data_IF_140478226888
#
_entry.id   IF_140478226888
#
_cell.length_a   1.000
_cell.length_b   1.000
_cell.length_c   1.000
_cell.angle_alpha   90.00
_cell.angle_beta   90.00
_cell.angle_gamma   90.00
#
_symmetry.space_group_name_H-M   'P 1'
#
loop_
_entity.id
_entity.type
_entity.pdbx_description
1 polymer ?
#
# COMPACT_ATOMS: atom_id res chain seq x y z
N UNK A 1 -43.62 41.12 11.73
CA UNK A 1 -44.95 41.14 11.36
C UNK A 1 -45.26 39.77 11.48
N UNK A 2 -45.44 38.91 12.59
CA UNK A 2 -46.38 38.19 13.45
C UNK A 2 -47.11 36.87 12.50
N UNK A 3 -47.20 35.93 13.47
CA UNK A 3 -47.54 35.70 14.68
C UNK A 3 -47.49 34.17 14.33
N UNK A 4 -47.47 33.55 15.38
CA UNK A 4 -48.06 32.86 16.52
C UNK A 4 -48.77 31.40 16.17
N UNK A 5 -48.29 30.51 16.81
CA UNK A 5 -48.44 29.38 17.89
C UNK A 5 -50.33 29.22 18.45
N UNK A 6 -50.84 29.06 19.15
CA UNK A 6 -50.45 27.31 19.64
C UNK A 6 -51.41 26.14 19.87
N UNK A 7 -50.49 25.12 20.38
CA UNK A 7 -51.59 24.37 21.58
C UNK A 7 -52.84 23.18 21.70
N UNK A 8 -53.02 22.02 21.53
CA UNK A 8 -52.71 20.84 23.09
C UNK A 8 -53.93 20.25 22.68
N UNK A 9 -53.61 18.65 23.15
CA UNK A 9 -53.15 18.49 24.68
C UNK A 9 -53.96 17.20 24.79
N UNK A 10 -53.63 16.38 25.86
CA UNK A 10 -54.15 15.59 26.73
C UNK A 10 -54.09 13.95 26.21
N UNK A 11 -53.68 13.37 27.36
CA UNK A 11 -53.79 12.02 27.74
C UNK A 11 -55.05 12.25 28.86
N UNK A 12 -55.83 10.95 29.11
CA UNK A 12 -55.17 10.10 30.37
C UNK A 12 -55.50 8.67 30.14
N UNK A 13 -54.89 7.96 31.11
CA UNK A 13 -55.25 6.74 31.83
C UNK A 13 -55.97 6.84 32.87
N UNK A 14 -56.19 5.96 33.49
CA UNK A 14 -56.20 4.37 33.82
C UNK A 14 -56.89 3.09 34.19
N UNK A 15 -56.70 2.18 34.33
CA UNK A 15 -57.78 1.09 35.61
C UNK A 15 -57.36 -0.07 35.43
N UNK A 16 -56.81 -0.83 36.80
CA UNK A 16 -57.02 -1.58 37.79
C UNK A 16 -57.44 -3.32 36.73
N UNK A 17 -56.64 -4.16 37.63
CA UNK A 17 -57.09 -5.70 37.77
C UNK A 17 -58.29 -6.13 38.67
N UNK A 18 -57.75 -7.10 39.08
CA UNK A 18 -57.37 -8.44 40.01
C UNK A 18 -56.96 -9.01 39.80
N UNK A 19 -56.56 -10.01 40.23
CA UNK A 19 -56.07 -11.54 40.78
C UNK A 19 -57.10 -12.97 40.83
N UNK A 20 -56.54 -14.15 40.61
CA UNK A 20 -55.85 -14.94 41.87
C UNK A 20 -56.23 -16.54 41.60
N UNK A 21 -55.06 -16.84 41.86
CA UNK A 21 -55.01 -18.39 42.81
C UNK A 21 -55.24 -19.65 41.73
N UNK A 22 -54.27 -20.95 41.91
CA UNK A 22 -54.15 -22.19 42.50
C UNK A 22 -52.94 -22.99 41.96
N UNK A 23 -52.11 -23.37 42.63
CA UNK A 23 -50.92 -24.35 42.84
C UNK A 23 -52.25 -25.63 43.27
N UNK A 24 -51.40 -27.15 43.42
CA UNK A 24 -49.59 -27.40 43.26
C UNK A 24 -49.58 -28.79 42.54
N UNK A 25 -48.20 -28.74 42.91
CA UNK A 25 -47.67 -30.36 42.69
C UNK A 25 -47.46 -31.10 41.77
N UNK A 26 -46.29 -31.91 41.24
CA UNK A 26 -45.90 -32.93 41.75
C UNK A 26 -44.51 -32.81 40.12
N UNK A 27 -43.14 -33.30 41.35
CA UNK A 27 -41.94 -33.95 40.76
C UNK A 27 -41.97 -35.29 40.20
N UNK A 28 -41.00 -35.80 39.54
CA UNK A 28 -39.78 -36.00 38.80
C UNK A 28 -39.80 -36.94 37.54
N UNK A 29 -38.66 -36.25 37.10
CA UNK A 29 -37.75 -37.42 36.48
C UNK A 29 -38.02 -38.36 35.52
N UNK A 30 -37.21 -39.24 34.37
CA UNK A 30 -36.10 -38.87 34.72
C UNK A 30 -35.28 -38.32 33.34
N UNK A 31 -33.76 -38.49 32.69
CA UNK A 31 -32.95 -38.09 31.99
C UNK A 31 -33.41 -38.94 30.43
N UNK A 32 -32.74 -38.15 29.39
CA UNK A 32 -32.54 -38.80 28.27
C UNK A 32 -31.53 -37.63 27.38
N UNK A 33 -30.12 -38.29 27.65
CA UNK A 33 -28.86 -38.14 26.81
C UNK A 33 -29.36 -37.92 25.05
N UNK A 34 -28.74 -36.94 24.95
CA UNK A 34 -28.71 -36.38 22.97
C UNK A 34 -27.81 -35.16 22.51
N UNK A 35 -26.49 -35.91 22.78
CA UNK A 35 -25.48 -35.49 21.79
C UNK A 35 -25.91 -34.58 20.80
N UNK A 36 -24.88 -33.64 20.42
CA UNK A 36 -23.49 -32.55 20.42
C UNK A 36 -24.31 -31.30 19.71
N UNK A 37 -23.50 -29.93 20.49
CA UNK A 37 -24.19 -28.82 19.89
C UNK A 37 -23.73 -28.61 18.74
N UNK A 38 -24.56 -27.99 17.72
CA UNK A 38 -24.64 -27.74 16.44
C UNK A 38 -24.11 -26.15 17.22
N UNK A 39 -23.01 -25.91 16.40
CA UNK A 39 -21.95 -24.44 16.37
C UNK A 39 -23.43 -23.39 15.76
N UNK A 40 -23.75 -22.60 16.14
CA UNK A 40 -24.39 -21.12 15.53
C UNK A 40 -23.25 -20.65 15.04
N UNK A 41 -22.28 -20.95 13.88
CA UNK A 41 -21.72 -20.04 13.57
C UNK A 41 -22.26 -18.55 13.03
N UNK A 42 -22.08 -17.48 13.72
CA UNK A 42 -22.24 -16.24 13.76
C UNK A 42 -22.49 -15.39 12.63
N UNK A 43 -23.26 -15.03 12.32
CA UNK A 43 -24.03 -14.34 10.96
C UNK A 43 -23.04 -13.05 10.46
N UNK A 44 -21.88 -12.43 11.36
CA UNK A 44 -20.72 -11.80 11.43
C UNK A 44 -20.17 -12.36 10.31
N UNK A 45 -19.26 -13.39 9.94
CA UNK A 45 -18.78 -13.88 8.74
C UNK A 45 -19.10 -13.93 7.38
N UNK A 46 -20.57 -13.34 6.93
CA UNK A 46 -21.33 -13.41 5.31
C UNK A 46 -20.88 -12.04 4.95
N UNK A 47 -20.35 -10.83 5.49
CA UNK A 47 -19.84 -9.76 5.49
C UNK A 47 -18.61 -9.41 4.49
N UNK A 48 -17.58 -10.34 4.89
CA UNK A 48 -16.58 -10.22 4.39
C UNK A 48 -16.30 -11.30 3.15
N UNK A 49 -17.14 -11.83 2.67
CA UNK A 49 -17.31 -12.69 1.43
C UNK A 49 -16.67 -12.00 -0.15
N UNK A 50 -16.99 -10.82 0.47
CA UNK A 50 -16.51 -9.90 -1.28
C UNK A 50 -15.30 -9.38 -1.18
N UNK A 51 -14.19 -9.72 -2.54
CA UNK A 51 -13.19 -9.13 -2.54
C UNK A 51 -12.15 -10.70 -2.34
N UNK A 52 -10.88 -10.01 -1.79
CA UNK A 52 -9.50 -11.12 -1.48
C UNK A 52 -9.57 -10.99 0.29
N UNK A 53 -9.32 -12.39 0.65
CA UNK A 53 -9.01 -12.71 1.61
C UNK A 53 -7.76 -13.80 1.41
N UNK A 54 -6.53 -13.10 1.83
CA UNK A 54 -5.30 -14.26 1.50
C UNK A 54 -4.39 -14.01 2.07
N UNK A 55 -3.99 -15.66 2.92
CA UNK A 55 -2.51 -15.45 3.57
C UNK A 55 -1.50 -16.38 2.46
N UNK A 56 -0.23 -15.60 2.25
CA UNK A 56 0.03 -16.25 1.15
C UNK A 56 1.38 -16.77 2.23
N UNK A 57 1.47 -17.98 2.21
CA UNK A 57 2.54 -18.71 3.02
C UNK A 57 3.10 -19.53 1.97
N UNK A 58 4.48 -19.11 1.96
CA UNK A 58 6.03 -19.64 0.56
C UNK A 58 6.66 -19.87 1.36
N UNK A 59 6.90 -21.06 1.32
CA UNK A 59 8.57 -21.62 1.65
C UNK A 59 9.66 -21.81 0.46
N UNK A 60 10.55 -21.22 0.50
CA UNK A 60 11.80 -21.18 -0.77
C UNK A 60 13.52 -21.59 -0.11
N UNK A 61 13.61 -22.69 0.08
CA UNK A 61 15.13 -22.88 1.04
C UNK A 61 14.73 -21.76 2.07
N UNK A 62 15.87 -21.02 2.11
CA UNK A 62 15.91 -20.30 3.60
C UNK A 62 14.98 -19.08 3.74
N UNK A 63 14.16 -18.84 2.72
CA UNK A 63 13.58 -17.68 2.60
C UNK A 63 11.80 -18.23 3.00
N UNK A 64 11.27 -17.02 3.55
CA UNK A 64 9.80 -17.33 3.82
C UNK A 64 9.11 -16.28 3.81
N UNK A 65 8.18 -16.20 3.48
CA UNK A 65 6.56 -15.54 3.08
C UNK A 65 5.39 -15.98 3.90
N UNK A 66 5.29 -15.15 5.02
CA UNK A 66 4.05 -15.04 5.50
C UNK A 66 3.32 -13.84 5.34
N UNK A 67 2.33 -13.52 4.46
CA UNK A 67 1.51 -11.92 4.37
C UNK A 67 0.35 -12.37 4.26
N UNK A 68 -0.45 -11.46 4.99
CA UNK A 68 -2.21 -11.49 4.72
C UNK A 68 -2.49 -10.43 3.76
N UNK A 69 -2.92 -10.24 2.88
CA UNK A 69 -3.84 -9.54 2.65
C UNK A 69 -5.58 -9.56 2.62
N UNK A 70 -6.64 -8.44 2.78
CA UNK A 70 -7.43 -8.85 2.46
C UNK A 70 -7.99 -7.00 1.72
N UNK A 71 -8.87 -7.37 0.74
CA UNK A 71 -9.04 -6.05 0.12
C UNK A 71 -10.66 -6.09 -0.80
N UNK A 72 -10.81 -5.50 -0.64
CA UNK A 72 -12.33 -5.14 -0.86
C UNK A 72 -12.19 -4.93 -2.74
N UNK A 73 -13.64 -5.22 -3.13
CA UNK A 73 -13.73 -4.88 -4.73
C UNK A 73 -13.65 -3.95 -4.32
N UNK A 74 -12.98 -3.18 -5.90
CA UNK A 74 -12.66 -1.62 -6.44
C UNK A 74 -11.53 -1.18 -5.77
N UNK A 75 -10.84 -2.12 -4.58
CA UNK A 75 -9.83 -1.41 -4.31
C UNK A 75 -8.59 -1.63 -4.81
N UNK A 76 -7.48 -0.52 -4.83
CA UNK A 76 -6.24 -0.98 -5.42
C UNK A 76 -5.18 -1.04 -4.11
N UNK A 77 -4.71 -2.32 -3.71
CA UNK A 77 -3.24 -2.19 -2.58
C UNK A 77 -2.04 -2.16 -3.75
N UNK A 78 -1.14 -1.36 -3.21
CA UNK A 78 0.16 -1.80 -3.74
C UNK A 78 0.90 -1.99 -2.32
N UNK A 79 2.08 -3.27 -2.56
CA UNK A 79 2.93 -4.20 -2.40
C UNK A 79 4.51 -3.52 -2.35
N UNK A 80 4.74 -2.78 -1.06
CA UNK A 80 5.90 -1.90 -1.33
C UNK A 80 7.18 -2.56 -0.11
N UNK A 81 7.94 -2.54 -0.58
CA UNK A 81 9.20 -3.13 0.56
C UNK A 81 10.49 -3.30 -0.80
N UNK A 82 11.42 -3.48 0.62
CA UNK A 82 13.14 -3.69 -0.53
C UNK A 82 13.16 -4.73 -1.23
N UNK A 83 13.60 -5.07 -2.16
CA UNK A 83 14.42 -6.07 -2.84
C UNK A 83 15.08 -7.54 -2.01
N UNK A 84 14.29 -8.46 -2.84
CA UNK A 84 13.97 -9.56 -2.04
C UNK A 84 13.09 -9.88 -0.77
N UNK A 85 12.23 -8.60 -0.94
CA UNK A 85 11.28 -8.88 0.58
C UNK A 85 9.71 -9.64 0.38
N UNK A 86 9.92 -10.12 -0.96
CA UNK A 86 9.03 -11.50 -1.29
C UNK A 86 7.59 -11.12 -2.08
N UNK A 87 7.70 -9.01 -2.70
CA UNK A 87 6.79 -9.13 -3.35
C UNK A 87 6.15 -9.78 -4.57
N UNK A 88 7.33 -9.96 -5.60
CA UNK A 88 6.86 -10.74 -7.14
C UNK A 88 6.40 -12.06 -6.22
N UNK A 89 6.84 -12.45 -5.19
CA UNK A 89 6.33 -14.14 -4.64
C UNK A 89 5.15 -14.15 -4.24
N UNK A 90 4.78 -12.77 -3.61
CA UNK A 90 3.27 -13.17 -3.36
C UNK A 90 2.35 -12.96 -4.42
N UNK A 91 2.41 -11.64 -5.30
CA UNK A 91 1.84 -11.60 -6.64
C UNK A 91 2.18 -13.09 -7.36
N UNK A 92 3.21 -13.60 -7.43
CA UNK A 92 2.95 -15.15 -8.38
C UNK A 92 2.17 -16.06 -7.59
N UNK A 93 1.79 -16.04 -6.00
CA UNK A 93 1.10 -17.06 -5.82
C UNK A 93 -0.15 -16.63 -5.73
N UNK A 94 -0.65 -15.35 -5.63
CA UNK A 94 -2.14 -14.94 -6.29
C UNK A 94 -2.04 -15.35 -8.00
N UNK A 95 -1.16 -14.89 -8.69
CA UNK A 95 -1.40 -15.49 -9.89
C UNK A 95 -1.86 -17.40 -10.31
N UNK A 96 -1.31 -17.87 -8.83
CA UNK A 96 -1.36 -19.39 -8.98
C UNK A 96 -0.25 -20.48 -9.50
N UNK A 97 0.91 -19.15 -9.82
CA UNK A 97 2.18 -19.43 -10.66
C UNK A 97 3.57 -19.76 -9.56
N UNK A 98 3.05 -19.65 -8.49
CA UNK A 98 3.75 -19.82 -6.99
C UNK A 98 2.88 -20.77 -5.87
N UNK A 99 3.03 -22.16 -5.59
CA UNK A 99 2.60 -22.91 -4.67
C UNK A 99 1.95 -22.32 -3.39
N UNK A 100 1.11 -22.08 -2.68
CA UNK A 100 1.15 -22.01 -1.17
C UNK A 100 1.75 -22.97 -0.51
N UNK A 101 2.31 -23.06 0.42
CA UNK A 101 2.71 -23.80 1.85
C UNK A 101 1.51 -24.01 2.44
N UNK A 102 2.01 -24.87 3.78
CA UNK A 102 0.81 -25.00 4.83
C UNK A 102 0.69 -24.21 5.80
N UNK A 103 -0.60 -24.06 5.31
CA UNK A 103 -0.57 -22.70 6.62
C UNK A 103 -1.74 -21.83 5.38
N UNK A 104 -1.04 -21.47 4.05
CA UNK A 104 -1.41 -20.80 2.76
C UNK A 104 -2.97 -20.76 3.36
N UNK A 105 -3.81 -19.23 2.11
CA UNK A 105 -5.35 -19.57 1.64
C UNK A 105 -5.43 -18.63 1.19
N UNK A 106 -5.83 -18.79 0.11
CA UNK A 106 -6.38 -17.27 -1.13
C UNK A 106 -7.85 -17.98 -1.37
N UNK A 107 -8.92 -16.93 -0.86
CA UNK A 107 -10.29 -16.65 -1.16
C UNK A 107 -10.05 -15.65 -2.30
N UNK A 108 -11.41 -15.49 -2.99
CA UNK A 108 -11.70 -14.41 -3.88
C UNK A 108 -12.76 -14.34 -4.67
N UNK A 109 -14.07 -13.42 -4.18
CA UNK A 109 -15.24 -13.64 -3.71
C UNK A 109 -16.05 -14.97 -3.30
N UNK A 110 -15.25 -15.52 -1.77
CA UNK A 110 -15.67 -16.20 -0.87
C UNK A 110 -15.17 -17.70 -1.91
N UNK A 111 -15.15 -17.45 -2.99
CA UNK A 111 -14.65 -18.50 -3.32
C UNK A 111 -12.99 -19.05 -3.43
N UNK A 112 -12.44 -20.32 -2.72
CA UNK A 112 -11.10 -21.11 -2.36
C UNK A 112 -10.50 -21.35 -4.07
N UNK A 113 -8.88 -20.24 -3.83
CA UNK A 113 -8.63 -20.68 -5.06
C UNK A 113 -6.94 -21.12 -5.15
N UNK A 114 -6.87 -21.74 -3.49
CA UNK A 114 -5.77 -22.19 -3.04
C UNK A 114 -4.66 -23.31 -4.21
N UNK A 115 -6.03 -24.06 -4.45
CA UNK A 115 -5.75 -25.33 -5.07
C UNK A 115 -6.03 -24.76 -6.88
N UNK A 116 -6.09 -24.29 -7.01
CA UNK A 116 -6.82 -23.80 -8.69
C UNK A 116 -5.69 -23.38 -9.77
N UNK A 117 -5.87 -24.10 -10.68
CA UNK A 117 -4.59 -23.64 -11.53
C UNK A 117 -4.62 -22.51 -12.29
N UNK A 118 -3.39 -21.68 -12.63
CA UNK A 118 -3.68 -20.51 -12.92
C UNK A 118 -4.20 -20.49 -14.35
N UNK A 119 -4.14 -21.32 -15.11
CA UNK A 119 -5.46 -21.07 -16.14
C UNK A 119 -6.80 -20.87 -15.95
N UNK A 120 -7.31 -21.22 -15.03
CA UNK A 120 -8.99 -21.34 -14.45
C UNK A 120 -8.79 -20.44 -13.48
N UNK A 121 -7.83 -19.46 -12.91
CA UNK A 121 -8.25 -18.59 -12.08
C UNK A 121 -8.41 -17.30 -12.97
N UNK A 122 -9.64 -16.58 -12.27
CA UNK A 122 -10.25 -14.77 -12.59
C UNK A 122 -9.31 -14.04 -12.50
N UNK A 123 -8.40 -14.03 -13.10
CA UNK A 123 -7.32 -13.50 -12.49
C UNK A 123 -6.56 -12.53 -13.77
N UNK A 124 -6.61 -11.57 -14.49
CA UNK A 124 -5.09 -10.86 -15.12
C UNK A 124 -4.07 -10.34 -14.80
N UNK A 125 -2.93 -10.95 -15.98
CA UNK A 125 -1.88 -10.20 -15.07
C UNK A 125 -1.29 -9.36 -16.17
N UNK A 126 -0.32 -8.21 -15.22
CA UNK A 126 0.60 -7.31 -16.11
C UNK A 126 1.81 -7.65 -15.62
N UNK A 127 2.56 -8.63 -16.10
CA UNK A 127 4.18 -8.82 -15.83
C UNK A 127 5.37 -7.54 -16.44
N UNK A 128 5.98 -7.28 -15.28
CA UNK A 128 7.26 -6.42 -15.84
C UNK A 128 7.34 -6.25 -16.99
N UNK A 129 7.87 -7.14 -18.01
CA UNK A 129 7.86 -7.47 -18.83
C UNK A 129 7.42 -7.11 -20.04
N UNK A 130 6.03 -6.98 -20.04
CA UNK A 130 4.95 -6.84 -20.44
C UNK A 130 4.49 -8.23 -21.28
N UNK A 131 5.42 -9.19 -21.69
CA UNK A 131 5.08 -10.53 -22.16
C UNK A 131 3.82 -10.58 -23.21
N UNK A 132 4.49 -9.26 -24.27
CA UNK A 132 3.57 -9.59 -25.10
C UNK A 132 3.43 -11.11 -26.57
N UNK A 133 3.41 -11.30 -26.93
CA UNK A 133 3.18 -12.87 -28.04
C UNK A 133 3.68 -11.99 -29.01
N UNK A 134 5.59 -12.41 -29.24
CA UNK A 134 5.83 -11.26 -30.43
C UNK A 134 5.51 -11.71 -31.59
N UNK A 135 4.68 -12.63 -32.28
CA UNK A 135 4.52 -13.06 -33.24
C UNK A 135 2.30 -12.49 -33.55
N UNK A 136 2.19 -12.03 -32.80
CA UNK A 136 0.87 -11.22 -32.86
C UNK A 136 0.44 -10.44 -32.79
N UNK A 137 -0.26 -9.20 -33.31
CA UNK A 137 -0.71 -8.13 -33.61
C UNK A 137 -0.65 -7.54 -32.26
N UNK A 138 -0.94 -6.01 -32.05
CA UNK A 138 -1.24 -5.72 -30.63
C UNK A 138 -2.91 -5.93 -30.12
N UNK A 139 -3.43 -5.78 -31.28
CA UNK A 139 -5.01 -6.18 -31.81
C UNK A 139 -5.26 -7.87 -31.34
N UNK A 140 -4.68 -8.57 -31.74
CA UNK A 140 -4.62 -9.90 -31.74
C UNK A 140 -4.18 -10.31 -30.42
N UNK A 141 -3.16 -10.06 -29.75
CA UNK A 141 -2.52 -9.97 -28.13
C UNK A 141 -3.50 -9.87 -26.97
N UNK A 142 -4.16 -8.75 -27.55
CA UNK A 142 -5.90 -8.75 -26.65
C UNK A 142 -7.19 -9.63 -26.86
N UNK A 143 -7.31 -9.83 -28.12
CA UNK A 143 -7.57 -10.85 -28.56
C UNK A 143 -7.58 -12.04 -27.86
N UNK A 144 -6.46 -12.49 -27.33
CA UNK A 144 -6.14 -14.09 -27.12
C UNK A 144 -6.36 -14.27 -25.87
N UNK A 145 -6.34 -13.99 -24.83
CA UNK A 145 -7.58 -14.28 -23.54
C UNK A 145 -9.08 -14.68 -23.71
N UNK A 146 -9.56 -14.04 -24.48
CA UNK A 146 -10.93 -13.91 -24.88
C UNK A 146 -11.03 -14.81 -25.68
N UNK A 147 -10.76 -15.20 -26.41
CA UNK A 147 -10.34 -16.65 -27.18
C UNK A 147 -9.97 -17.83 -26.53
N UNK A 148 -9.06 -17.66 -25.70
CA UNK A 148 -8.91 -19.04 -24.72
C UNK A 148 -10.30 -19.02 -24.00
N UNK A 149 -11.26 -17.98 -23.70
CA UNK A 149 -12.72 -18.08 -22.86
C UNK A 149 -13.88 -18.61 -23.85
N UNK A 150 -13.41 -19.16 -24.80
CA UNK A 150 -14.17 -19.52 -26.29
C UNK A 150 -15.33 -18.72 -26.96
N UNK A 151 -14.78 -17.18 -27.18
CA UNK A 151 -15.23 -16.28 -27.52
C UNK A 151 -14.85 -16.52 -28.73
N UNK A 152 -16.14 -16.36 -29.51
CA UNK A 152 -15.88 -16.40 -31.35
C UNK A 152 -14.89 -15.39 -31.70
N UNK A 153 -13.88 -15.66 -32.78
CA UNK A 153 -12.87 -14.85 -33.19
C UNK A 153 -12.96 -13.60 -33.63
N UNK A 154 -14.12 -13.36 -34.37
CA UNK A 154 -14.62 -11.89 -34.75
C UNK A 154 -15.02 -10.90 -33.68
N UNK A 155 -16.24 -11.78 -32.53
CA UNK A 155 -16.66 -11.24 -31.33
C UNK A 155 -15.15 -10.69 -30.61
N UNK A 156 -13.98 -11.74 -30.18
CA UNK A 156 -12.83 -11.11 -29.29
C UNK A 156 -12.12 -10.34 -29.90
N UNK A 157 -11.86 -10.18 -31.20
CA UNK A 157 -11.32 -9.02 -31.87
C UNK A 157 -12.15 -7.76 -31.96
N UNK A 158 -13.55 -7.96 -32.05
CA UNK A 158 -14.16 -6.38 -31.89
C UNK A 158 -14.09 -6.12 -30.42
N UNK A 159 -14.15 -6.72 -29.56
CA UNK A 159 -13.60 -6.29 -27.92
C UNK A 159 -12.67 -5.76 -27.92
N UNK A 160 -11.35 -6.66 -28.23
CA UNK A 160 -9.68 -6.10 -28.20
C UNK A 160 -9.86 -4.59 -28.72
N UNK A 161 -10.10 -4.34 -29.59
CA UNK A 161 -10.76 -3.15 -30.92
C UNK A 161 -11.13 -2.09 -30.07
N UNK A 162 -12.16 -2.38 -29.15
CA UNK A 162 -12.91 -1.12 -27.77
C UNK A 162 -11.62 -1.17 -26.99
N UNK A 163 -11.22 -2.16 -26.46
CA UNK A 163 -10.13 -2.12 -25.31
C UNK A 163 -8.76 -1.12 -25.96
N UNK A 164 -8.37 -1.45 -27.04
CA UNK A 164 -7.06 -0.45 -28.02
C UNK A 164 -7.70 0.67 -28.01
N UNK A 165 -8.87 1.07 -28.52
CA UNK A 165 -9.37 2.34 -28.39
C UNK A 165 -9.53 3.22 -27.01
N UNK A 166 -9.92 2.59 -25.78
CA UNK A 166 -9.84 2.87 -24.82
C UNK A 166 -8.62 3.27 -24.30
N UNK A 167 -7.37 2.62 -24.43
CA UNK A 167 -5.80 2.87 -24.16
C UNK A 167 -5.28 3.77 -25.24
N UNK A 168 -6.15 4.50 -25.79
CA UNK A 168 -5.69 5.32 -27.17
C UNK A 168 -4.53 4.92 -27.99
N UNK A 169 -4.94 3.70 -28.46
CA UNK A 169 -4.01 2.68 -29.30
C UNK A 169 -4.92 1.94 -30.39
N UNK A 170 -5.80 2.93 -30.98
CA UNK A 170 -6.50 2.09 -32.33
C UNK A 170 -5.59 2.25 -33.52
N UNK A 171 -4.61 3.05 -33.90
CA UNK A 171 -4.18 3.06 -34.44
C UNK A 171 -2.96 2.30 -34.90
N UNK A 172 -2.65 1.37 -33.65
CA UNK A 172 -1.51 0.50 -33.21
C UNK A 172 -2.24 -0.91 -33.88
N UNK A 173 -3.23 -1.09 -33.35
CA UNK A 173 -4.55 -2.11 -33.37
C UNK A 173 -3.23 -3.26 -34.65
N UNK A 174 -2.60 -2.78 -35.62
CA UNK A 174 -2.01 -3.83 -36.82
C UNK A 174 -0.63 -4.18 -36.35
N UNK A 175 -0.21 -2.83 -34.99
CA UNK A 175 1.44 -3.31 -34.84
C UNK A 175 1.92 -4.72 -33.93
N UNK A 176 2.96 -4.97 -34.44
CA UNK A 176 3.73 -5.98 -33.71
C UNK A 176 4.11 -5.64 -32.40
N UNK A 177 4.36 -6.45 -31.28
CA UNK A 177 5.05 -5.90 -30.12
C UNK A 177 6.48 -5.16 -30.15
N UNK A 178 7.54 -5.49 -31.03
CA UNK A 178 8.65 -4.87 -31.60
C UNK A 178 8.08 -3.20 -32.55
N UNK A 179 7.30 -3.07 -32.77
CA UNK A 179 6.89 -1.65 -33.21
C UNK A 179 6.67 -1.02 -32.27
N UNK A 180 5.96 -0.70 -30.95
CA UNK A 180 5.39 -0.54 -29.71
C UNK A 180 6.44 0.26 -29.28
N UNK A 181 6.47 1.36 -28.82
CA UNK A 181 7.19 2.05 -27.77
C UNK A 181 6.72 1.04 -26.45
N UNK A 182 7.86 1.52 -25.75
CA UNK A 182 7.42 0.36 -24.02
C UNK A 182 6.25 1.51 -23.34
N UNK A 183 5.58 2.49 -23.40
CA UNK A 183 4.48 2.69 -23.06
C UNK A 183 3.24 2.37 -23.83
N UNK A 184 3.63 1.93 -25.08
CA UNK A 184 2.61 1.11 -26.23
C UNK A 184 2.29 -0.47 -26.16
N UNK A 185 3.20 -0.73 -25.50
CA UNK A 185 3.62 -2.11 -25.30
C UNK A 185 2.87 -2.29 -23.99
N UNK A 186 3.24 -1.63 -23.05
CA UNK A 186 2.13 -1.55 -21.95
C UNK A 186 1.17 -1.75 -21.63
N UNK A 187 0.46 -0.37 -22.16
CA UNK A 187 -0.95 -0.06 -22.42
C UNK A 187 -1.74 -1.38 -23.45
N UNK A 188 -1.31 -2.26 -23.95
CA UNK A 188 -1.58 -3.35 -25.09
C UNK A 188 -1.51 -4.54 -23.85
N UNK A 189 -0.85 -4.85 -22.97
CA UNK A 189 -0.47 -5.55 -21.93
C UNK A 189 -1.71 -5.21 -21.05
N UNK A 190 -2.17 -4.27 -20.22
CA UNK A 190 -3.08 -3.63 -19.67
C UNK A 190 -4.71 -3.68 -20.47
N UNK A 191 -4.62 -3.78 -21.78
CA UNK A 191 -5.85 -4.21 -22.39
C UNK A 191 -5.87 -5.11 -22.64
N UNK A 192 -4.82 -6.60 -22.42
CA UNK A 192 -4.59 -7.73 -22.57
C UNK A 192 -5.62 -8.54 -21.69
N UNK A 193 -4.62 -7.77 -20.36
CA UNK A 193 -5.24 -8.31 -18.80
C UNK A 193 -6.70 -7.93 -18.75
N UNK A 194 -7.24 -7.25 -19.22
CA UNK A 194 -8.56 -6.26 -18.59
C UNK A 194 -9.60 -7.07 -19.92
N UNK A 195 -9.27 -7.29 -21.01
CA UNK A 195 -9.97 -7.89 -21.78
C UNK A 195 -11.11 -9.74 -21.40
N UNK A 196 -10.12 -10.05 -20.98
CA UNK A 196 -10.85 -11.32 -19.88
C UNK A 196 -11.91 -10.72 -18.78
N UNK A 197 -12.33 -9.45 -18.78
CA UNK A 197 -12.50 -9.02 -17.19
C UNK A 197 -12.33 -9.95 -15.88
N UNK A 198 -11.26 -9.94 -15.29
CA UNK A 198 -10.67 -10.44 -13.96
C UNK A 198 -11.01 -10.14 -12.94
N UNK A 199 -11.80 -10.57 -12.06
CA UNK A 199 -12.29 -10.29 -10.36
C UNK A 199 -11.01 -9.93 -9.79
N UNK A 200 -9.45 -10.61 -10.31
CA UNK A 200 -8.38 -9.67 -9.61
C UNK A 200 -7.25 -9.49 -10.73
N UNK A 201 -6.90 -8.39 -10.72
CA UNK A 201 -5.56 -7.23 -11.30
C UNK A 201 -4.92 -7.85 -10.78
N UNK A 202 -3.40 -7.98 -11.18
CA UNK A 202 -2.27 -8.13 -11.25
C UNK A 202 -1.25 -7.68 -11.82
N UNK A 203 -0.65 -6.35 -11.35
CA UNK A 203 0.48 -5.84 -12.19
C UNK A 203 2.24 -6.03 -10.74
N UNK A 204 3.05 -6.28 -12.00
CA UNK A 204 4.14 -6.45 -11.43
C UNK A 204 5.35 -4.99 -12.17
N UNK A 205 5.35 -4.59 -11.20
CA UNK A 205 5.83 -3.01 -11.64
C UNK A 205 5.42 -2.62 -13.49
N UNK A 206 4.45 -1.90 -13.63
CA UNK A 206 3.98 -2.03 -14.29
C UNK A 206 4.57 -0.61 -15.34
N UNK A 207 5.19 0.22 -14.50
CA UNK A 207 5.66 1.55 -14.85
C UNK A 207 7.12 1.63 -15.03
N UNK A 208 7.93 0.45 -14.84
CA UNK A 208 9.33 0.44 -14.42
C UNK A 208 10.20 0.61 -15.53
N UNK A 209 9.78 0.26 -16.40
CA UNK A 209 10.37 0.12 -17.71
C UNK A 209 10.40 1.92 -18.60
N UNK A 210 9.37 2.57 -18.56
CA UNK A 210 9.46 3.83 -18.61
C UNK A 210 9.94 5.07 -18.33
N UNK A 211 10.22 5.60 -19.31
CA UNK A 211 11.05 7.21 -18.82
C UNK A 211 9.75 7.86 -18.59
N UNK A 212 10.97 9.20 -17.62
CA UNK A 212 10.03 10.17 -16.72
C UNK A 212 8.48 10.26 -17.62
N UNK A 213 8.71 11.24 -19.18
CA UNK A 213 7.54 11.89 -19.19
C UNK A 213 6.66 10.88 -19.30
N UNK A 214 6.59 10.15 -20.20
CA UNK A 214 5.60 8.56 -20.50
C UNK A 214 4.99 8.11 -19.61
N UNK A 215 6.11 8.04 -18.39
CA UNK A 215 5.72 7.33 -16.93
C UNK A 215 4.26 8.11 -16.29
N UNK A 216 4.71 9.83 -16.42
CA UNK A 216 3.74 10.84 -15.89
C UNK A 216 2.37 10.37 -16.89
N UNK A 217 2.12 10.00 -18.01
CA UNK A 217 1.38 10.06 -18.82
C UNK A 217 0.32 8.94 -18.49
N UNK A 218 0.73 7.73 -18.20
CA UNK A 218 0.88 6.35 -18.15
C UNK A 218 0.27 6.23 -17.17
N UNK A 219 0.98 6.93 -16.02
CA UNK A 219 0.33 6.74 -14.71
C UNK A 219 -0.90 7.52 -14.92
N UNK A 220 -1.68 8.22 -14.88
CA UNK A 220 -2.76 9.23 -15.08
C UNK A 220 -3.55 7.97 -15.59
N UNK A 221 -3.13 7.38 -16.83
CA UNK A 221 -3.88 6.70 -17.55
C UNK A 221 -4.52 5.72 -16.13
N UNK A 222 -3.53 4.98 -16.50
CA UNK A 222 -4.03 3.66 -15.26
C UNK A 222 -4.38 4.06 -14.37
N UNK A 223 -4.26 5.24 -13.75
CA UNK A 223 -5.30 5.32 -12.74
C UNK A 223 -6.49 5.86 -13.17
N UNK A 224 -7.09 6.25 -13.81
CA UNK A 224 -8.13 6.43 -14.29
C UNK A 224 -8.88 4.66 -14.68
N UNK A 225 -8.42 4.31 -15.22
CA UNK A 225 -8.75 2.52 -15.29
C UNK A 225 -9.05 1.83 -14.66
N UNK A 226 -7.65 1.82 -13.31
CA UNK A 226 -8.69 1.11 -12.48
C UNK A 226 -9.57 1.66 -11.33
N UNK A 227 -9.89 3.30 -11.20
CA UNK A 227 -10.64 3.84 -10.67
C UNK A 227 -11.89 3.28 -11.41
N UNK A 228 -11.98 3.26 -12.36
CA UNK A 228 -13.78 2.01 -13.14
C UNK A 228 -13.04 0.67 -13.07
N UNK A 229 -12.32 0.09 -11.95
CA UNK A 229 -12.08 -1.32 -12.26
C UNK A 229 -12.88 -1.54 -10.71
N UNK A 230 -14.24 -2.05 -10.70
CA UNK A 230 -14.95 -2.95 -9.96
C UNK A 230 -14.43 -4.02 -8.66
N UNK A 231 -13.13 -4.49 -9.42
CA UNK A 231 -12.49 -5.93 -9.21
C UNK A 231 -10.93 -5.36 -7.75
N UNK A 232 -11.01 -6.25 -7.67
CA UNK A 232 -9.57 -6.38 -6.57
C UNK A 232 -8.13 -5.69 -7.41
N UNK A 233 -7.39 -4.69 -7.51
CA UNK A 233 -6.11 -4.76 -8.16
C UNK A 233 -4.73 -4.70 -6.64
N UNK A 234 -4.28 -5.46 -7.15
CA UNK A 234 -3.17 -5.74 -6.02
C UNK A 234 -1.62 -5.37 -7.10
N UNK A 235 -1.19 -4.27 -6.79
CA UNK A 235 -0.38 -3.52 -7.27
C UNK A 235 1.50 -3.77 -6.60
N UNK A 236 1.99 -4.16 -7.49
CA UNK A 236 4.04 -4.20 -6.90
C UNK A 236 4.56 -3.24 -7.89
N UNK A 237 5.52 -2.84 -6.51
CA UNK A 237 6.16 -1.30 -7.18
C UNK A 237 7.20 -1.02 -6.27
N UNK A 238 8.82 -0.55 -6.85
CA UNK A 238 9.64 -0.13 -6.00
C UNK A 238 9.48 1.76 -6.05
N UNK A 239 8.42 2.60 -6.86
CA UNK A 239 8.71 3.44 -7.24
C UNK A 239 7.34 3.98 -5.82
N UNK A 240 8.16 5.06 -4.47
CA UNK A 240 6.76 5.67 -4.12
C UNK A 240 5.62 6.13 -4.38
N UNK A 241 5.90 7.18 -5.79
CA UNK A 241 5.60 7.81 -6.26
C UNK A 241 4.18 7.24 -7.14
N UNK A 242 5.23 5.50 -7.71
CA UNK A 242 3.57 5.07 -8.60
C UNK A 242 2.72 4.47 -7.23
N UNK A 243 2.92 4.22 -6.18
CA UNK A 243 2.17 3.69 -5.03
C UNK A 243 1.60 4.52 -4.69
N UNK A 244 2.25 5.77 -4.42
CA UNK A 244 0.95 6.37 -3.18
C UNK A 244 -0.38 6.89 -4.53
N UNK A 245 0.12 7.01 -6.14
CA UNK A 245 -1.26 7.75 -6.72
C UNK A 245 -1.66 6.86 -7.11
N UNK A 246 -1.42 5.54 -7.20
CA UNK A 246 -2.45 4.61 -7.69
C UNK A 246 -3.13 3.46 -6.88
N UNK A 247 -2.27 3.74 -5.63
CA UNK A 247 -3.36 2.45 -4.44
C UNK A 247 -4.02 3.33 -3.54
N UNK A 248 -5.10 2.89 -3.08
CA UNK A 248 -6.24 3.37 -2.10
C UNK A 248 -5.38 3.07 -0.35
N UNK A 249 -4.60 2.06 -0.72
CA UNK A 249 -3.99 1.04 0.33
C UNK A 249 -2.33 0.67 -0.13
N UNK A 250 -1.51 0.72 0.98
CA UNK A 250 -0.51 0.08 0.72
C UNK A 250 0.19 -0.97 1.82
N UNK A 251 1.10 -1.45 1.50
CA UNK A 251 0.90 -2.70 2.65
C UNK A 251 2.86 -3.07 2.04
N UNK A 252 3.56 -2.78 3.04
CA UNK A 252 5.17 -2.69 2.97
C UNK A 252 5.50 -4.23 4.01
N UNK A 253 6.57 -4.91 2.84
CA UNK A 253 6.69 -6.13 3.22
C UNK A 253 8.39 -5.98 3.52
N UNK A 254 9.28 -6.44 4.49
CA UNK A 254 9.82 -6.88 4.53
C UNK A 254 10.53 -8.27 5.18
N UNK A 255 11.37 -8.55 4.69
CA UNK A 255 11.64 -10.37 5.09
C UNK A 255 10.98 -11.00 5.33
N UNK A 256 9.78 -11.27 4.17
CA UNK A 256 8.23 -11.98 4.24
C UNK A 256 7.52 -11.55 5.07
N UNK A 257 7.62 -10.40 5.57
CA UNK A 257 6.37 -10.33 6.34
C UNK A 257 5.60 -8.66 6.38
N UNK A 258 4.56 -8.47 6.77
CA UNK A 258 3.87 -7.47 6.40
C UNK A 258 4.86 -6.48 7.86
N UNK A 259 5.46 -5.51 7.75
CA UNK A 259 5.90 -4.20 8.64
C UNK A 259 5.15 -3.07 9.03
N UNK A 260 4.49 -2.46 8.20
CA UNK A 260 3.48 -2.16 7.99
C UNK A 260 2.39 -1.84 6.80
N UNK A 261 1.40 -1.30 7.10
CA UNK A 261 0.33 -1.38 6.39
C UNK A 261 -0.89 -0.15 6.61
N UNK A 262 -1.38 1.00 5.53
CA UNK A 262 -2.21 1.89 5.34
C UNK A 262 -2.46 2.95 4.54
N UNK A 263 -3.48 3.70 4.49
CA UNK A 263 -3.42 4.59 3.39
C UNK A 263 -1.83 5.31 3.40
N UNK A 264 -1.51 5.90 2.43
CA UNK A 264 -0.47 6.28 1.46
C UNK A 264 0.05 7.77 2.12
N UNK A 265 -0.91 8.35 2.67
CA UNK A 265 -0.54 9.49 3.44
C UNK A 265 -0.63 9.10 4.75
N UNK A 266 -0.96 7.86 5.53
CA UNK A 266 -0.73 7.72 7.10
C UNK A 266 0.52 6.79 6.83
N UNK A 267 1.16 5.93 6.30
CA UNK A 267 2.70 5.72 5.75
C UNK A 267 3.45 6.41 5.77
N UNK A 268 2.98 7.63 4.91
CA UNK A 268 4.17 8.67 4.55
C UNK A 268 4.18 9.73 5.87
N UNK A 269 3.40 9.92 6.44
CA UNK A 269 3.23 10.63 8.00
C UNK A 269 3.99 10.18 9.32
N UNK A 270 4.07 8.87 9.37
CA UNK A 270 3.98 7.48 10.40
C UNK A 270 5.09 6.41 10.05
N UNK A 271 6.08 6.76 8.96
CA UNK A 271 7.25 5.53 8.99
C UNK A 271 7.80 5.11 10.00
N UNK A 272 7.77 3.57 9.93
CA UNK A 272 8.14 2.90 11.29
C UNK A 272 9.25 1.94 10.78
N UNK A 273 9.73 1.80 9.59
CA UNK A 273 10.70 1.67 9.37
C UNK A 273 12.33 2.79 8.67
N UNK A 274 13.11 1.83 8.84
CA UNK A 274 14.26 2.85 7.65
C UNK A 274 13.79 2.86 6.45
N UNK A 275 13.57 1.43 6.06
CA UNK A 275 13.20 1.55 4.85
C UNK A 275 11.33 2.46 4.42
N UNK A 276 10.79 2.35 4.98
CA UNK A 276 9.90 3.50 4.32
C UNK A 276 10.49 5.25 4.81
N UNK A 277 11.25 5.22 5.62
CA UNK A 277 11.60 6.67 6.29
C UNK A 277 12.50 6.97 4.82
N UNK A 278 12.87 6.05 4.57
CA UNK A 278 14.16 6.39 3.32
C UNK A 278 13.29 6.80 1.89
N UNK A 279 12.01 6.16 1.36
CA UNK A 279 10.86 5.69 0.38
C UNK A 279 10.17 6.88 0.41
N UNK A 280 9.77 7.86 1.98
CA UNK A 280 9.00 9.56 2.26
C UNK A 280 10.20 10.42 2.07
N UNK A 281 11.39 9.55 2.02
CA UNK A 281 12.67 11.26 2.09
C UNK A 281 12.88 11.87 3.54
N UNK A 282 12.71 10.61 4.29
CA UNK A 282 12.81 11.11 5.72
C UNK A 282 13.95 10.81 6.74
N UNK A 283 14.49 11.78 7.55
CA UNK A 283 15.08 11.22 8.38
C UNK A 283 14.21 10.42 9.65
N UNK A 284 14.55 9.12 10.18
CA UNK A 284 13.81 8.76 11.42
C UNK A 284 14.59 7.83 12.37
N UNK A 285 14.22 7.69 13.22
CA UNK A 285 14.87 7.50 14.88
C UNK A 285 14.11 7.05 15.36
N UNK A 286 13.96 6.27 16.00
CA UNK A 286 13.61 5.69 17.71
C UNK A 286 14.19 5.78 18.62
N UNK A 287 13.48 5.41 19.69
CA UNK A 287 13.62 5.77 21.00
C UNK A 287 12.67 6.01 22.25
N UNK A 288 13.21 6.71 23.15
CA UNK A 288 11.97 6.61 24.23
C UNK A 288 11.86 8.00 24.98
N UNK A 289 10.36 8.17 24.74
CA UNK A 289 10.16 9.62 25.50
C UNK A 289 9.82 9.88 26.34
N UNK A 290 10.25 11.17 26.99
CA UNK A 290 9.93 11.90 28.73
C UNK A 290 9.90 12.87 28.62
N UNK A 291 8.44 13.07 27.89
CA UNK A 291 7.87 14.70 27.82
C UNK A 291 8.11 15.10 26.43
N UNK A 292 9.07 15.79 26.37
CA UNK A 292 9.64 16.82 25.45
C UNK A 292 10.24 16.61 24.72
N UNK A 293 11.65 15.48 25.59
CA UNK A 293 12.45 14.58 25.02
C UNK A 293 12.49 13.57 24.90
N UNK A 294 12.76 12.83 23.33
CA UNK A 294 13.26 11.51 23.25
C UNK A 294 14.65 11.27 22.91
N UNK A 295 14.62 10.43 24.11
CA UNK A 295 16.02 9.67 24.10
C UNK A 295 16.68 8.51 23.07
N UNK A 296 17.41 8.71 21.92
CA UNK A 296 17.85 7.75 20.61
C UNK A 296 18.27 6.58 21.33
N UNK A 297 17.66 5.75 20.78
CA UNK A 297 18.29 3.86 20.57
C UNK A 297 19.74 4.52 20.34
N UNK A 298 19.89 5.01 19.27
CA UNK A 298 22.03 5.28 19.32
C UNK A 298 22.37 6.43 20.60
N UNK A 299 21.94 6.74 21.25
CA UNK A 299 22.29 7.67 22.25
C UNK A 299 22.12 9.05 22.38
N UNK A 300 22.14 10.03 21.47
CA UNK A 300 21.41 11.24 21.44
C UNK A 300 20.14 11.58 22.05
N UNK A 301 19.95 12.34 22.29
CA UNK A 301 18.56 13.01 22.59
C UNK A 301 17.63 14.30 21.84
N UNK A 302 16.78 14.18 21.20
CA UNK A 302 16.30 15.23 20.63
C UNK A 302 15.05 15.77 21.49
N UNK A 303 14.77 16.96 20.85
CA UNK A 303 13.63 17.96 21.80
C UNK A 303 12.21 17.63 20.92
N UNK A 304 11.18 17.93 20.84
CA UNK A 304 10.13 17.66 20.23
C UNK A 304 9.24 19.17 20.96
N UNK A 305 8.15 18.94 19.95
CA UNK A 305 7.15 19.92 20.39
C UNK A 305 5.83 19.01 21.13
N UNK A 306 6.05 17.32 20.84
CA UNK A 306 4.82 16.97 21.09
C UNK A 306 4.89 16.28 22.94
N UNK A 307 4.35 15.78 23.50
CA UNK A 307 5.11 15.49 25.12
C UNK A 307 4.53 14.01 24.71
N UNK A 308 5.06 13.40 25.01
CA UNK A 308 4.79 11.93 24.86
C UNK A 308 5.78 11.06 25.99
N UNK A 309 5.21 9.56 25.86
CA UNK A 309 6.40 9.08 27.29
C UNK A 309 6.43 7.58 26.41
N UNK A 310 7.12 7.00 26.76
CA UNK A 310 7.60 5.38 26.39
C UNK A 310 8.28 5.73 24.68
N UNK A 311 7.95 4.06 24.37
CA UNK A 311 8.52 4.01 23.12
C UNK A 311 8.14 4.78 22.26
N UNK A 312 9.09 5.22 21.18
CA UNK A 312 8.51 6.12 19.96
C UNK A 312 9.34 6.10 18.82
N UNK A 313 8.36 6.50 17.60
CA UNK A 313 9.59 7.28 16.58
C UNK A 313 9.62 8.66 16.65
N UNK A 314 10.92 9.48 15.96
CA UNK A 314 10.84 10.53 15.62
C UNK A 314 11.40 11.09 14.26
N UNK A 315 10.20 11.70 13.86
CA UNK A 315 11.09 11.77 11.87
C UNK A 315 10.97 13.59 11.91
N UNK A 316 12.10 13.71 10.71
CA UNK A 316 11.82 15.18 10.04
C UNK A 316 12.83 15.15 9.07
N UNK A 317 12.46 15.99 7.84
CA UNK A 317 12.66 16.08 6.67
C UNK A 317 14.00 16.37 6.74
N UNK A 318 14.65 15.78 5.53
CA UNK A 318 16.22 16.50 5.25
C UNK A 318 16.12 18.11 4.98
N UNK A 319 15.72 18.65 4.86
CA UNK A 319 14.95 19.93 4.07
C UNK A 319 14.89 20.76 5.69
N UNK A 320 14.49 20.43 6.55
CA UNK A 320 14.23 20.67 8.25
C UNK A 320 15.81 20.88 8.45
N UNK A 321 16.67 20.15 8.23
CA UNK A 321 18.06 20.10 9.02
C UNK A 321 19.09 21.77 8.23
N UNK A 322 19.28 22.25 9.41
CA UNK A 322 20.67 23.63 8.82
C UNK A 322 21.83 23.10 8.99
N UNK A 323 22.60 23.56 8.49
CA UNK A 323 24.49 23.53 8.24
C UNK A 323 24.83 24.38 8.93
N UNK A 324 25.47 24.42 9.71
CA UNK A 324 27.08 25.48 9.74
C UNK A 324 28.41 24.82 9.82
N UNK A 325 29.39 25.69 9.53
CA UNK A 325 30.89 25.49 9.69
C UNK A 325 31.31 25.47 11.03
N UNK A 326 30.78 26.52 11.83
CA UNK A 326 31.14 26.84 13.23
C UNK A 326 29.90 26.36 14.35
N UNK A 327 29.87 26.39 15.29
CA UNK A 327 28.73 26.41 16.54
C UNK A 327 28.01 27.13 16.37
N UNK A 328 26.75 27.51 15.74
CA UNK A 328 25.58 28.15 15.99
C UNK A 328 25.92 29.12 17.51
N UNK A 329 25.68 30.32 18.13
CA UNK A 329 25.26 30.49 18.92
C UNK A 329 24.05 31.71 18.82
N UNK A 330 23.05 31.48 19.79
CA UNK A 330 21.46 32.54 19.74
C UNK A 330 20.52 31.62 18.50
N UNK A 331 21.09 30.39 18.37
CA UNK A 331 19.96 29.76 17.59
C UNK A 331 18.78 29.20 18.23
N UNK A 332 17.64 29.55 17.92
CA UNK A 332 16.07 29.32 18.38
C UNK A 332 16.01 27.55 18.32
N UNK A 333 16.70 26.95 17.52
CA UNK A 333 17.14 25.44 17.40
C UNK A 333 16.96 24.40 19.02
N UNK A 334 16.25 23.95 19.19
CA UNK A 334 16.84 23.13 19.97
C UNK A 334 17.49 22.09 20.07
N UNK A 335 17.42 21.32 18.80
CA UNK A 335 18.16 20.01 18.11
C UNK A 335 19.78 20.88 17.77
N UNK A 336 21.32 20.28 18.28
CA UNK A 336 22.13 20.32 17.96
C UNK A 336 23.30 19.54 17.65
N UNK A 337 23.81 18.46 16.80
CA UNK A 337 24.68 17.85 16.51
C UNK A 337 26.49 18.23 15.53
N UNK A 338 27.09 17.41 16.23
CA UNK A 338 28.31 17.93 15.80
C UNK A 338 28.62 16.56 14.82
N UNK A 339 28.73 16.75 13.61
CA UNK A 339 28.93 15.76 12.34
C UNK A 339 30.04 16.14 11.41
N UNK A 340 30.18 15.19 10.36
CA UNK A 340 30.99 15.00 9.45
C UNK A 340 30.19 14.61 8.28
N UNK A 341 30.79 15.05 6.72
CA UNK A 341 29.64 15.05 5.63
C UNK A 341 30.94 13.64 5.15
N UNK A 342 29.72 12.55 5.04
CA UNK A 342 29.71 11.18 4.74
C UNK A 342 29.65 11.02 3.53
N UNK A 343 28.58 12.04 2.37
CA UNK A 343 28.42 12.25 1.29
C UNK A 343 27.88 13.58 0.30
N UNK A 344 27.76 13.53 -0.43
CA UNK A 344 27.07 14.99 -1.45
C UNK A 344 26.77 13.82 -2.73
N UNK A 345 25.30 14.48 -2.54
CA UNK A 345 24.46 13.36 -3.71
C UNK A 345 23.57 14.61 -4.79
N UNK A 346 23.74 15.09 -6.24
CA UNK A 346 22.87 15.83 -6.56
C UNK A 346 21.19 15.40 -6.62
N UNK A 347 20.15 16.14 -6.32
CA UNK A 347 18.77 15.31 -5.84
C UNK A 347 17.96 16.25 -6.70
N UNK A 348 18.21 16.67 -8.04
CA UNK A 348 17.03 17.04 -8.31
C UNK A 348 18.15 19.07 -8.61
N UNK A 349 17.44 19.74 -8.19
CA UNK A 349 17.92 21.20 -7.62
C UNK A 349 18.74 20.96 -6.68
N UNK A 350 18.73 20.03 -5.48
CA UNK A 350 19.09 20.27 -3.87
C UNK A 350 20.28 19.27 -4.39
N UNK A 351 20.86 19.54 -3.28
CA UNK A 351 22.52 18.15 -2.66
C UNK A 351 21.56 18.28 -1.23
N UNK A 352 21.50 16.71 -1.29
CA UNK A 352 21.58 15.80 -0.63
C UNK A 352 22.90 15.48 -0.14
N UNK A 353 23.41 15.84 1.45
CA UNK A 353 24.79 15.80 2.33
C UNK A 353 23.83 14.91 3.18
N UNK A 354 24.69 13.82 3.38
CA UNK A 354 25.13 12.49 4.40
C UNK A 354 25.48 12.87 5.23
N UNK A 355 24.93 12.72 6.36
CA UNK A 355 26.14 13.33 7.65
C UNK A 355 26.57 12.01 8.81
N UNK A 356 27.69 11.74 8.88
CA UNK A 356 28.11 11.00 10.36
C UNK A 356 28.44 11.47 11.52
N UNK A 357 28.46 11.20 12.30
CA UNK A 357 29.21 11.72 13.69
C UNK A 357 28.25 11.74 14.99
N UNK A 358 27.93 12.64 15.78
CA UNK A 358 26.98 12.34 17.11
C UNK A 358 25.38 11.30 16.74
N UNK A 359 24.88 12.41 15.76
CA UNK A 359 23.49 11.76 15.28
C UNK A 359 23.68 11.34 13.61
N UNK A 360 23.70 10.59 13.13
CA UNK A 360 23.71 10.06 11.71
C UNK A 360 22.21 10.75 11.21
N UNK A 361 22.27 11.94 9.92
CA UNK A 361 21.11 12.35 9.19
C UNK A 361 21.36 12.95 7.65
N UNK A 362 20.58 13.14 6.86
CA UNK A 362 20.64 13.63 5.46
C UNK A 362 20.24 14.99 5.81
N UNK A 363 21.14 15.95 5.02
CA UNK A 363 19.88 17.34 5.04
C UNK A 363 20.22 17.71 3.88
N UNK A 364 19.21 18.32 3.38
CA UNK A 364 19.29 19.12 1.55
C UNK A 364 19.39 20.20 1.58
N UNK A 365 20.04 20.66 0.72
CA UNK A 365 20.64 22.60 0.64
C UNK A 365 20.79 22.66 -0.73
N UNK A 366 20.35 23.83 -1.30
CA UNK A 366 20.59 24.56 -2.32
C UNK A 366 22.20 24.13 -3.14
N UNK A 367 22.58 24.20 -3.99
CA UNK A 367 23.60 24.49 -4.72
C UNK A 367 24.46 25.18 -4.63
N UNK A 368 24.02 26.33 -4.05
CA UNK A 368 24.77 28.26 -3.91
C UNK A 368 25.25 27.66 -2.07
N UNK A 369 24.02 27.02 -0.99
CA UNK A 369 24.40 27.03 -0.18
C UNK A 369 25.72 25.95 0.22
N UNK A 370 25.45 24.85 -0.44
CA UNK A 370 26.62 23.64 -0.34
C UNK A 370 28.13 24.16 -0.79
N UNK A 371 28.04 25.59 -1.54
CA UNK A 371 29.49 25.96 -2.20
C UNK A 371 29.92 26.98 -1.28
N UNK A 372 29.01 27.48 -1.08
CA UNK A 372 29.45 28.76 0.46
C UNK A 372 29.79 28.23 1.51
N UNK A 373 29.60 26.93 2.12
CA UNK A 373 29.36 26.37 3.18
C UNK A 373 31.17 25.10 2.79
N UNK A 374 31.74 25.31 1.53
CA UNK A 374 32.62 24.79 1.21
C UNK A 374 32.46 23.17 1.73
N UNK A 375 31.39 22.42 1.29
CA UNK A 375 31.20 21.06 2.09
C UNK A 375 31.80 20.40 1.26
N UNK A 376 32.64 18.83 1.73
CA UNK A 376 33.38 17.72 0.85
C UNK A 376 33.21 16.95 1.83
N UNK A 377 32.86 15.68 1.55
CA UNK A 377 33.20 14.25 2.41
C UNK A 377 34.79 14.37 3.49
N UNK A 378 34.18 14.52 4.42
CA UNK A 378 35.33 14.58 5.76
C UNK A 378 34.89 15.88 6.13
N UNK A 379 34.57 16.88 5.86
CA UNK A 379 34.33 18.06 6.26
C UNK A 379 33.73 18.46 7.46
N UNK A 380 34.30 18.50 8.78
CA UNK A 380 33.27 19.11 9.78
C UNK A 380 32.20 20.22 9.67
N UNK A 381 30.98 19.53 10.26
CA UNK A 381 29.67 20.64 10.23
C UNK A 381 28.75 20.58 11.73
N UNK A 382 28.20 21.79 11.51
CA UNK A 382 26.87 21.52 13.14
C UNK A 382 25.54 20.92 12.51
N UNK A 383 24.95 20.35 12.51
CA UNK A 383 23.27 19.98 11.90
C UNK A 383 22.70 20.93 13.14
N UNK A 384 21.87 21.28 12.73
CA UNK A 384 21.14 22.04 13.67
C UNK A 384 19.51 21.71 12.90
N UNK A 385 18.51 20.98 13.67
CA UNK A 385 16.97 20.99 13.48
C UNK A 385 16.29 21.52 14.63
N UNK A 386 14.91 22.57 14.82
CA UNK A 386 14.03 23.01 15.11
C UNK A 386 13.17 22.13 15.80
N UNK A 387 12.49 21.98 17.15
CA UNK A 387 11.63 21.06 17.59
C UNK A 387 10.32 21.14 16.67
N UNK A 388 9.96 22.41 16.22
CA UNK A 388 8.95 22.53 15.52
C UNK A 388 8.81 21.71 13.98
N UNK A 389 9.58 21.49 13.81
CA UNK A 389 10.05 21.17 12.50
C UNK A 389 10.34 19.54 12.53
N UNK A 390 10.21 18.78 13.88
CA UNK A 390 10.34 17.26 14.50
C UNK A 390 9.52 16.95 14.80
N UNK A 391 9.00 15.53 13.82
CA UNK A 391 7.71 15.01 14.45
C UNK A 391 7.58 13.74 15.61
N UNK A 392 7.09 13.90 16.52
CA UNK A 392 7.15 12.64 16.95
C UNK A 392 5.85 11.71 17.26
N UNK A 393 5.74 10.62 17.33
CA UNK A 393 4.62 8.97 17.31
C UNK A 393 4.95 8.21 17.93
N UNK A 394 3.91 7.55 18.72
CA UNK A 394 4.26 6.36 19.27
C UNK A 394 4.73 4.94 18.17
N UNK A 395 5.87 4.34 18.92
CA UNK A 395 6.17 3.14 18.21
C UNK A 395 5.28 1.84 17.85
#
# INVERSE_FOLDING_TARGET
MTGVNPATGKNPAPGNGPAAEGGPDQTPSPAKDTGPDEDTASDEDTASAQGLDARLVVDRGDFHLDVTLSVAPGDVVALLGPNGAGKTTALRSLAGLTPLSRGGRLRLDGVALDRTPPESRPVGVVFQDYLLFPHLTALDNVAFGPRCQGVPKAEARAQAADWLDRMGLADHAGAKPRRLSGGQAQRVALARALAIRPRLLLLDEPLAALDARTRLDVRAGLRRHLAEFEAVAVLVTHDPLDAMVLADRLVVVEHGRVVQEGSPSDIARHPRTDYIAQLVGLNLYRGTAEGHTVRLDTGPAITTTEELSGPVFVAFPPGAVTLYRDRPTGSSARNLWRCEVAGLETHGDQIRVDLTGELPLAADLTTVAAAELGLHTGAPVWATVKATQTHAYPA
#
